data_IF_150681750472
#
_entry.id   IF_150681750472
#
_cell.length_a   1.000
_cell.length_b   1.000
_cell.length_c   1.000
_cell.angle_alpha   90.00
_cell.angle_beta   90.00
_cell.angle_gamma   90.00
#
_symmetry.space_group_name_H-M   'P 1'
#
loop_
_entity.id
_entity.type
_entity.pdbx_description
1 polymer ?
#
# COMPACT_ATOMS: atom_id res chain seq x y z
N UNK A 1 -6.10 41.69 -45.40
CA UNK A 1 -6.14 41.88 -43.99
C UNK A 1 -7.19 40.51 -43.90
N UNK A 2 -5.63 39.56 -42.86
CA UNK A 2 -5.54 38.19 -42.32
C UNK A 2 -5.52 38.44 -40.96
N UNK A 3 -6.25 38.45 -40.46
CA UNK A 3 -6.70 38.50 -38.69
C UNK A 3 -6.07 37.49 -38.08
N UNK A 4 -4.60 37.61 -37.71
CA UNK A 4 -3.69 36.59 -36.88
C UNK A 4 -3.89 36.85 -35.89
N UNK A 5 -5.20 36.32 -34.82
CA UNK A 5 -5.13 36.05 -33.14
C UNK A 5 -5.20 34.56 -32.70
N UNK A 6 -4.17 34.72 -32.63
CA UNK A 6 -3.29 33.14 -32.04
C UNK A 6 -2.87 33.71 -30.63
N UNK A 7 -4.07 33.63 -29.77
CA UNK A 7 -3.32 34.04 -28.14
C UNK A 7 -2.79 32.88 -27.55
N UNK A 8 -1.37 32.59 -27.85
CA UNK A 8 -0.47 31.98 -27.25
C UNK A 8 -0.53 32.74 -25.54
N UNK A 9 -1.45 31.54 -25.00
CA UNK A 9 -1.68 31.80 -23.14
C UNK A 9 0.01 31.41 -22.87
N UNK A 10 0.53 31.73 -22.45
CA UNK A 10 1.86 31.58 -21.54
C UNK A 10 1.43 30.08 -20.73
N UNK A 11 2.24 29.14 -20.36
CA UNK A 11 1.81 28.03 -19.98
C UNK A 11 1.80 28.37 -18.12
N UNK A 12 0.65 28.42 -17.73
CA UNK A 12 0.31 28.66 -16.36
C UNK A 12 1.73 27.86 -15.50
N UNK A 13 2.58 29.33 -14.49
CA UNK A 13 3.63 29.16 -13.36
C UNK A 13 2.76 28.18 -12.59
N UNK A 14 1.59 27.54 -12.38
CA UNK A 14 1.59 26.93 -11.25
C UNK A 14 0.55 25.87 -11.35
N UNK A 15 1.44 24.59 -10.56
CA UNK A 15 -0.02 23.19 -10.78
C UNK A 15 -0.94 23.33 -10.34
N UNK A 16 -2.19 22.84 -10.73
CA UNK A 16 -2.92 22.39 -8.96
C UNK A 16 -2.78 20.98 -9.16
N UNK A 17 -2.70 20.60 -7.82
CA UNK A 17 -2.05 19.51 -7.41
C UNK A 17 -3.57 19.12 -6.56
N UNK A 18 -4.15 17.83 -6.47
CA UNK A 18 -5.64 17.62 -6.17
C UNK A 18 -5.39 16.17 -5.50
N UNK A 19 -5.62 16.06 -4.34
CA UNK A 19 -6.03 14.76 -3.75
C UNK A 19 -7.59 14.33 -3.53
N UNK A 20 -8.08 13.30 -4.09
CA UNK A 20 -9.14 12.77 -4.76
C UNK A 20 -9.09 10.94 -3.74
N UNK A 21 -10.24 11.13 -3.04
CA UNK A 21 -10.42 9.51 -2.94
C UNK A 21 -10.99 8.76 -3.71
N UNK A 22 -11.41 7.41 -3.63
CA UNK A 22 -11.68 6.39 -4.76
C UNK A 22 -13.33 7.10 -4.90
N UNK A 23 -14.25 6.89 -4.14
CA UNK A 23 -15.88 7.73 -4.49
C UNK A 23 -15.75 8.99 -5.09
N UNK A 24 -14.76 9.86 -4.56
CA UNK A 24 -15.00 11.06 -5.58
C UNK A 24 -15.40 12.00 -4.79
N UNK A 25 -16.09 11.51 -3.54
CA UNK A 25 -16.99 12.44 -2.70
C UNK A 25 -15.99 13.45 -1.62
N UNK A 26 -14.79 13.40 -1.74
CA UNK A 26 -13.74 14.01 -1.08
C UNK A 26 -12.43 14.41 -1.93
N UNK A 27 -12.50 15.75 -2.13
CA UNK A 27 -11.92 16.28 -3.41
C UNK A 27 -11.13 17.59 -2.52
N UNK A 28 -9.73 17.38 -2.14
CA UNK A 28 -8.85 18.85 -1.93
C UNK A 28 -7.78 19.08 -2.94
N UNK A 29 -7.62 20.41 -2.65
CA UNK A 29 -7.18 20.90 -3.58
C UNK A 29 -5.90 21.82 -3.64
N UNK A 30 -4.61 22.04 -4.01
CA UNK A 30 -3.77 23.82 -3.61
C UNK A 30 -3.23 23.75 -5.00
N UNK A 31 -2.59 25.08 -5.20
CA UNK A 31 -1.71 25.59 -6.45
C UNK A 31 0.09 25.35 -6.06
N UNK A 32 0.70 24.66 -6.66
CA UNK A 32 2.14 24.21 -6.55
C UNK A 32 2.88 25.07 -7.83
N UNK A 33 3.90 26.08 -7.53
CA UNK A 33 5.12 26.50 -8.71
C UNK A 33 5.38 24.90 -9.20
N UNK A 34 5.29 25.41 -10.38
CA UNK A 34 6.14 23.94 -11.52
C UNK A 34 7.34 24.03 -11.14
N UNK A 35 8.40 24.93 -10.76
CA UNK A 35 9.72 24.85 -10.17
C UNK A 35 10.42 24.24 -8.57
N UNK A 36 8.84 23.84 -7.70
CA UNK A 36 8.51 23.05 -6.45
C UNK A 36 8.80 21.45 -7.45
N UNK A 37 7.82 21.04 -8.30
CA UNK A 37 7.84 19.73 -8.78
C UNK A 37 8.90 19.20 -9.45
N UNK A 38 9.29 17.83 -8.89
CA UNK A 38 8.59 17.12 -8.20
C UNK A 38 9.01 17.25 -6.79
N UNK A 39 7.72 17.04 -5.83
CA UNK A 39 7.65 17.10 -4.26
C UNK A 39 8.21 15.97 -4.31
N UNK A 40 9.49 15.93 -2.94
CA UNK A 40 9.97 14.86 -2.44
C UNK A 40 8.63 13.73 -1.95
N UNK A 41 9.07 12.68 -1.87
CA UNK A 41 8.25 11.48 -1.48
C UNK A 41 8.91 10.56 -0.49
N UNK A 42 8.46 10.56 0.36
CA UNK A 42 8.98 8.76 1.38
C UNK A 42 7.66 8.22 1.14
N UNK A 43 8.98 6.64 0.88
CA UNK A 43 8.15 5.60 0.76
C UNK A 43 8.75 4.94 2.29
N UNK A 44 7.47 4.29 3.33
CA UNK A 44 7.71 3.62 4.47
C UNK A 44 7.53 2.40 4.58
N UNK A 45 8.07 1.34 4.71
CA UNK A 45 8.16 0.44 4.45
C UNK A 45 7.54 -1.12 6.09
N UNK A 46 7.60 -0.24 7.17
CA UNK A 46 7.13 -0.44 8.28
C UNK A 46 5.84 -1.22 8.43
N UNK A 47 5.88 -2.26 9.24
CA UNK A 47 4.74 -3.08 9.77
C UNK A 47 3.71 -2.47 10.00
N UNK A 48 3.63 -1.36 10.99
CA UNK A 48 2.40 -0.43 10.60
C UNK A 48 1.87 0.14 9.87
N UNK A 49 2.57 0.80 8.87
CA UNK A 49 2.14 1.01 7.41
C UNK A 49 1.18 0.41 6.72
N UNK A 50 1.91 -1.16 6.62
CA UNK A 50 1.46 -2.13 6.09
C UNK A 50 0.15 -2.79 6.44
N UNK A 51 -0.10 -2.78 8.09
CA UNK A 51 -1.11 -3.16 8.24
C UNK A 51 -2.54 -2.20 8.67
N UNK A 52 -2.14 -0.89 8.26
CA UNK A 52 -3.00 0.30 8.14
C UNK A 52 -3.40 0.30 6.73
N UNK A 53 -2.15 0.47 5.56
CA UNK A 53 -2.80 0.23 4.19
C UNK A 53 -3.13 -1.15 3.46
N UNK A 54 -3.10 -2.12 4.01
CA UNK A 54 -2.77 -3.52 3.79
C UNK A 54 -1.67 -3.52 1.88
N UNK A 55 -0.93 -2.59 1.54
CA UNK A 55 -0.14 -2.64 0.75
C UNK A 55 1.33 -3.46 1.14
N UNK A 56 2.41 -3.69 0.46
CA UNK A 56 3.82 -3.62 1.07
C UNK A 56 4.50 -2.67 1.61
N UNK A 57 4.23 -1.40 1.36
CA UNK A 57 4.90 -0.46 1.59
C UNK A 57 3.33 0.75 1.62
N UNK A 58 3.84 2.24 2.24
CA UNK A 58 2.89 3.40 2.13
C UNK A 58 4.06 4.46 1.16
N UNK A 59 3.28 5.13 0.44
CA UNK A 59 4.17 6.43 0.13
C UNK A 59 3.24 7.35 0.55
N UNK A 60 3.91 8.70 0.81
CA UNK A 60 3.44 9.88 1.47
C UNK A 60 4.16 10.87 0.93
N UNK A 61 3.48 12.59 0.67
CA UNK A 61 4.49 13.50 0.27
C UNK A 61 3.78 14.75 1.60
N UNK A 62 4.66 15.83 1.81
CA UNK A 62 4.18 16.97 2.90
C UNK A 62 3.41 17.38 1.53
N UNK A 63 2.11 17.83 2.51
CA UNK A 63 1.28 18.85 1.27
C UNK A 63 1.76 19.86 1.23
N UNK A 64 1.92 20.62 0.21
CA UNK A 64 2.54 21.80 -0.14
C UNK A 64 2.27 23.16 0.69
N UNK A 65 1.04 22.98 0.99
CA UNK A 65 0.47 24.17 2.17
C UNK A 65 0.54 23.73 3.45
N UNK A 66 0.63 22.48 3.89
CA UNK A 66 1.04 21.91 4.95
C UNK A 66 2.24 21.87 6.10
N UNK A 67 3.19 22.52 5.40
CA UNK A 67 4.51 23.00 5.70
C UNK A 67 4.73 23.70 6.81
N UNK A 68 5.03 24.18 7.87
CA UNK A 68 5.38 25.12 8.72
C UNK A 68 6.69 26.06 8.86
N UNK A 69 7.46 24.73 7.87
CA UNK A 69 8.87 25.72 7.49
C UNK A 69 9.14 26.55 6.46
N UNK A 70 7.78 26.91 5.66
CA UNK A 70 8.06 28.41 5.16
C UNK A 70 8.65 29.43 6.06
N UNK A 71 9.94 29.72 4.67
CA UNK A 71 10.99 30.38 5.76
C UNK A 71 10.06 31.62 5.91
N UNK A 72 10.24 32.12 7.19
CA UNK A 72 9.40 33.35 8.25
C UNK A 72 10.16 34.56 7.26
N UNK A 73 9.42 35.25 6.05
CA UNK A 73 9.94 36.77 6.47
C UNK A 73 10.63 37.44 7.87
N UNK A 74 11.71 37.90 8.28
CA UNK A 74 12.36 37.80 9.48
C UNK A 74 10.72 38.46 10.56
N UNK A 75 10.39 37.18 11.67
CA UNK A 75 9.73 37.64 12.34
C UNK A 75 10.65 38.25 13.70
N UNK A 76 9.93 39.71 14.55
CA UNK A 76 10.15 40.13 15.39
C UNK A 76 10.03 39.08 16.98
N UNK A 77 11.32 39.17 17.38
CA UNK A 77 11.49 37.94 18.17
C UNK A 77 10.86 38.04 19.82
N UNK A 78 9.79 39.10 19.86
CA UNK A 78 8.81 39.11 21.15
C UNK A 78 7.28 38.71 20.37
N UNK A 79 6.76 38.27 19.82
CA UNK A 79 5.45 38.00 19.58
C UNK A 79 5.49 36.38 20.51
N UNK A 80 4.59 36.35 21.11
CA UNK A 80 4.12 34.73 21.25
C UNK A 80 2.88 34.96 20.40
N UNK A 81 3.56 34.07 19.15
CA UNK A 81 2.75 33.85 18.11
C UNK A 81 1.60 32.47 18.37
N UNK A 82 0.53 32.88 18.23
CA UNK A 82 -0.56 31.83 18.15
C UNK A 82 -0.45 31.57 16.74
N UNK A 83 0.35 29.89 16.12
CA UNK A 83 0.62 29.55 15.03
C UNK A 83 -1.07 29.47 14.42
N UNK A 84 -1.74 30.01 13.55
CA UNK A 84 -2.53 29.52 12.70
C UNK A 84 -2.04 28.41 12.12
N UNK A 85 -2.88 27.22 12.39
CA UNK A 85 -2.98 26.16 11.64
C UNK A 85 -3.09 26.25 10.05
N UNK A 86 -2.40 25.58 9.24
CA UNK A 86 -2.25 25.35 8.04
C UNK A 86 -3.70 25.34 7.45
N UNK A 87 -3.25 25.97 5.81
CA UNK A 87 -5.12 26.02 5.19
C UNK A 87 -5.53 24.76 5.13
N UNK A 88 -4.64 23.42 4.87
CA UNK A 88 -5.15 22.20 4.80
C UNK A 88 -5.50 21.20 5.79
N UNK A 89 -5.42 21.75 7.16
CA UNK A 89 -5.26 21.31 8.31
C UNK A 89 -6.90 21.76 8.60
N UNK A 90 -6.95 23.02 8.74
CA UNK A 90 -8.36 23.64 8.84
C UNK A 90 -9.23 22.71 8.07
N UNK A 91 -8.93 22.60 6.32
CA UNK A 91 -10.01 21.97 5.68
C UNK A 91 -10.01 20.12 6.18
N UNK A 92 -9.57 19.75 6.97
CA UNK A 92 -9.48 18.14 6.84
C UNK A 92 -10.10 18.29 8.23
N UNK A 93 -9.73 19.21 9.15
CA UNK A 93 -10.81 19.16 10.78
C UNK A 93 -12.35 19.82 9.93
N UNK A 94 -12.48 20.42 9.46
CA UNK A 94 -13.93 20.32 8.89
C UNK A 94 -14.42 19.33 8.01
N UNK A 95 -14.10 18.74 7.51
CA UNK A 95 -13.94 17.19 6.53
C UNK A 95 -14.57 16.44 7.78
N UNK A 96 -13.44 16.71 9.08
CA UNK A 96 -13.94 15.49 9.77
C UNK A 96 -14.95 15.55 10.67
N UNK A 97 -15.08 17.12 11.19
CA UNK A 97 -16.63 17.57 11.73
C UNK A 97 -18.15 17.25 10.98
N UNK A 98 -17.92 17.28 9.52
CA UNK A 98 -18.77 17.42 8.30
C UNK A 98 -19.51 15.71 8.34
N UNK A 99 -18.39 15.02 9.41
CA UNK A 99 -18.62 12.66 8.65
C UNK A 99 -18.02 12.26 7.68
N UNK A 100 -17.31 13.71 6.69
CA UNK A 100 -17.21 13.17 5.07
C UNK A 100 -15.55 12.61 5.88
N UNK A 101 -14.75 12.84 6.35
CA UNK A 101 -13.22 12.00 6.92
C UNK A 101 -13.51 11.26 7.81
N UNK A 102 -12.98 10.48 8.61
CA UNK A 102 -12.61 9.80 10.02
C UNK A 102 -11.19 9.64 9.83
N UNK A 103 -10.71 10.03 11.46
CA UNK A 103 -9.36 10.28 11.77
C UNK A 103 -9.35 8.70 12.57
N UNK A 104 -7.88 8.85 12.73
CA UNK A 104 -7.66 7.54 13.42
C UNK A 104 -5.80 7.65 13.37
N UNK A 105 -5.59 7.32 15.16
CA UNK A 105 -4.62 7.57 15.59
C UNK A 105 -3.45 6.34 15.38
N UNK A 106 -2.43 6.77 14.68
CA UNK A 106 -1.82 5.70 13.97
C UNK A 106 -0.78 5.63 14.95
N UNK A 107 -0.30 6.77 15.51
CA UNK A 107 0.71 6.66 16.63
C UNK A 107 0.43 7.64 17.99
N UNK A 108 1.69 8.12 18.81
CA UNK A 108 1.48 9.04 19.69
C UNK A 108 1.85 10.38 19.09
N UNK A 109 2.51 10.21 18.10
CA UNK A 109 3.18 11.68 16.89
C UNK A 109 2.30 11.42 15.83
N UNK A 110 1.02 10.77 14.75
CA UNK A 110 0.76 10.74 13.68
C UNK A 110 -0.85 10.03 14.36
N UNK A 111 -1.87 11.17 13.51
CA UNK A 111 -3.20 10.96 13.31
C UNK A 111 -3.38 10.74 11.34
N UNK A 112 -4.46 9.57 11.05
CA UNK A 112 -4.52 9.57 9.79
C UNK A 112 -5.95 9.92 9.57
N UNK A 113 -6.17 10.27 7.92
CA UNK A 113 -7.47 11.27 7.93
C UNK A 113 -7.85 9.84 6.34
N UNK A 114 -9.00 9.61 6.64
CA UNK A 114 -9.53 8.63 5.73
C UNK A 114 -11.00 8.78 5.15
N UNK A 115 -11.30 8.61 4.15
CA UNK A 115 -12.74 8.84 3.55
C UNK A 115 -13.64 8.00 4.31
N UNK A 116 -15.16 8.25 4.88
CA UNK A 116 -15.95 7.70 5.94
C UNK A 116 -16.70 6.91 5.07
N UNK A 117 -16.55 7.34 3.64
CA UNK A 117 -17.67 6.43 2.62
C UNK A 117 -16.43 4.66 1.89
N UNK A 118 -15.27 5.38 1.21
CA UNK A 118 -14.83 4.21 0.76
C UNK A 118 -13.44 4.32 1.24
N UNK A 119 -13.19 4.54 2.56
CA UNK A 119 -12.37 4.19 3.40
C UNK A 119 -10.62 4.81 2.40
N UNK A 120 -10.73 5.50 1.57
CA UNK A 120 -9.57 5.99 1.50
C UNK A 120 -8.72 6.74 2.26
N UNK A 121 -7.18 5.97 2.32
CA UNK A 121 -6.07 7.04 3.02
C UNK A 121 -5.97 8.15 2.60
N UNK A 122 -6.52 9.27 3.29
CA UNK A 122 -6.23 10.44 2.02
C UNK A 122 -4.93 11.01 2.89
N UNK A 123 -5.12 11.85 4.05
CA UNK A 123 -4.09 12.45 4.69
C UNK A 123 -3.34 12.08 6.39
N UNK A 124 -2.65 12.88 6.75
CA UNK A 124 -2.04 12.65 7.78
C UNK A 124 -1.51 13.67 8.44
N UNK A 125 -1.35 13.81 9.91
CA UNK A 125 -0.76 14.81 10.26
C UNK A 125 -0.01 13.95 11.21
N UNK A 126 1.02 15.02 11.85
CA UNK A 126 2.07 14.69 12.76
C UNK A 126 3.27 15.39 12.74
N UNK A 127 4.64 14.88 13.68
CA UNK A 127 5.59 15.57 13.53
C UNK A 127 6.60 14.21 12.89
N UNK A 128 7.41 14.60 11.81
CA UNK A 128 8.80 14.14 11.14
C UNK A 128 9.79 14.78 11.74
N UNK A 129 10.87 13.98 12.22
CA UNK A 129 12.14 14.86 12.46
C UNK A 129 12.02 15.87 13.32
N UNK A 130 10.89 16.42 13.91
CA UNK A 130 10.82 17.24 15.48
C UNK A 130 9.76 18.11 14.62
N UNK A 131 9.34 18.44 13.54
CA UNK A 131 8.38 19.26 12.60
C UNK A 131 7.24 19.04 12.42
N UNK A 132 6.31 19.98 12.62
CA UNK A 132 4.67 19.48 12.74
C UNK A 132 4.79 19.54 11.07
N UNK A 133 4.28 18.53 10.29
CA UNK A 133 4.04 18.26 9.22
C UNK A 133 2.46 17.32 8.99
N UNK A 134 1.93 18.55 8.14
CA UNK A 134 0.62 18.05 7.27
C UNK A 134 0.76 17.51 5.83
N UNK A 135 0.85 15.93 5.93
CA UNK A 135 0.86 15.20 4.33
C UNK A 135 0.02 14.96 3.60
N UNK A 136 -0.41 13.84 2.58
CA UNK A 136 -1.34 13.09 1.82
C UNK A 136 0.07 12.11 1.29
N UNK A 137 -1.60 11.16 1.23
CA UNK A 137 -1.10 9.66 0.43
C UNK A 137 -0.84 9.69 -1.18
N UNK A 138 0.57 9.25 -1.37
CA UNK A 138 0.53 9.11 -3.05
C UNK A 138 -0.57 8.44 -3.91
N UNK A 139 -1.22 7.57 -3.50
CA UNK A 139 -2.25 6.79 -4.17
C UNK A 139 -3.92 7.45 -4.39
N UNK A 140 -3.94 8.85 -3.07
CA UNK A 140 -5.11 9.98 -3.81
C UNK A 140 -4.69 10.90 -4.47
N UNK A 141 -3.39 10.90 -4.93
CA UNK A 141 -3.06 11.99 -5.77
C UNK A 141 -3.62 12.05 -7.42
N UNK A 142 -4.35 12.91 -8.00
CA UNK A 142 -5.35 12.69 -9.03
C UNK A 142 -4.53 12.57 -10.50
N UNK A 143 -4.90 12.33 -11.24
CA UNK A 143 -4.46 12.22 -12.65
C UNK A 143 -3.74 13.17 -13.55
N UNK A 144 -3.16 14.21 -12.75
CA UNK A 144 -3.09 15.61 -13.30
C UNK A 144 -1.43 15.40 -14.03
N UNK A 145 -2.02 15.80 -15.42
CA UNK A 145 -0.94 16.05 -16.24
C UNK A 145 -0.15 17.42 -15.95
N UNK A 146 1.10 17.09 -16.19
CA UNK A 146 1.67 18.20 -16.10
C UNK A 146 2.75 18.29 -17.43
N UNK A 147 2.28 19.27 -18.50
CA UNK A 147 2.82 19.40 -19.61
C UNK A 147 4.69 19.57 -19.60
N UNK A 148 5.32 18.75 -20.03
CA UNK A 148 6.89 19.06 -20.33
C UNK A 148 7.10 20.42 -21.18
N UNK A 149 7.67 21.12 -20.74
CA UNK A 149 8.51 22.76 -21.69
C UNK A 149 9.64 21.79 -22.47
N UNK A 150 9.36 21.23 -23.83
CA UNK A 150 9.99 20.76 -24.56
C UNK A 150 9.39 21.35 -25.87
N UNK A 151 9.13 22.04 -26.72
CA UNK A 151 8.72 22.42 -28.07
C UNK A 151 10.50 21.99 -28.83
N UNK A 152 11.13 20.97 -28.68
CA UNK A 152 12.33 20.90 -29.23
C UNK A 152 12.03 19.26 -30.44
N UNK A 153 12.65 20.07 -31.55
CA UNK A 153 12.85 18.65 -32.68
C UNK A 153 13.39 17.55 -32.44
N UNK A 154 12.91 16.83 -31.51
CA UNK A 154 13.21 15.12 -30.85
C UNK A 154 12.17 14.25 -31.48
N UNK A 155 12.66 13.54 -31.90
CA UNK A 155 11.95 12.05 -32.91
C UNK A 155 10.88 11.90 -32.13
N UNK A 156 9.79 12.41 -32.29
CA UNK A 156 8.36 11.69 -32.32
C UNK A 156 7.55 10.72 -31.16
N UNK A 157 8.30 10.57 -30.19
CA UNK A 157 8.30 9.11 -29.22
C UNK A 157 8.57 9.78 -27.92
N UNK A 158 8.88 10.79 -27.41
CA UNK A 158 9.08 11.47 -25.84
C UNK A 158 7.98 13.17 -25.50
N UNK A 159 7.39 12.89 -27.09
CA UNK A 159 6.46 14.59 -27.01
C UNK A 159 5.34 14.61 -25.79
N UNK A 160 4.62 13.27 -25.28
CA UNK A 160 3.50 12.76 -24.75
C UNK A 160 3.47 12.51 -23.24
N UNK A 161 4.56 12.40 -22.25
CA UNK A 161 4.67 12.14 -20.91
C UNK A 161 4.66 13.61 -20.14
N UNK A 162 3.89 13.28 -19.75
CA UNK A 162 3.47 14.17 -18.05
C UNK A 162 5.28 14.38 -17.21
N UNK A 163 5.42 15.81 -16.54
CA UNK A 163 6.34 15.78 -15.68
C UNK A 163 6.32 15.25 -14.48
N UNK A 164 6.69 14.58 -14.16
CA UNK A 164 6.34 13.83 -12.47
C UNK A 164 5.88 14.77 -11.40
N UNK A 165 5.40 14.40 -10.48
CA UNK A 165 4.28 15.08 -9.43
C UNK A 165 5.37 14.82 -8.68
N UNK A 166 5.77 13.39 -8.35
CA UNK A 166 6.63 13.44 -6.71
C UNK A 166 8.14 12.62 -7.77
N UNK A 167 8.74 12.81 -6.83
CA UNK A 167 10.20 11.74 -6.55
C UNK A 167 10.56 11.43 -5.35
N UNK A 168 10.64 10.43 -5.37
CA UNK A 168 10.86 9.48 -4.06
C UNK A 168 12.14 10.06 -3.33
N UNK A 169 11.96 10.25 -2.39
CA UNK A 169 13.72 10.66 -1.91
C UNK A 169 14.08 9.75 -0.94
N UNK A 170 13.18 9.01 0.06
CA UNK A 170 13.75 8.26 0.92
C UNK A 170 12.83 7.13 1.11
N UNK A 171 13.80 5.96 0.96
CA UNK A 171 13.01 4.36 1.91
C UNK A 171 13.31 4.21 2.69
N UNK A 172 12.07 4.65 3.91
CA UNK A 172 12.34 4.56 5.32
C UNK A 172 11.77 3.41 5.76
N UNK A 173 12.42 2.72 7.16
CA UNK A 173 12.13 1.63 7.84
C UNK A 173 12.40 0.36 7.36
N UNK A 174 13.25 0.01 6.26
CA UNK A 174 13.78 -1.08 5.87
C UNK A 174 13.72 -2.43 6.43
N UNK A 175 14.31 -2.31 8.01
CA UNK A 175 14.61 -3.19 8.92
C UNK A 175 13.07 -4.22 8.87
N UNK A 176 11.98 -3.25 9.71
CA UNK A 176 10.21 -4.01 9.52
C UNK A 176 9.84 -4.87 8.27
N UNK A 177 10.62 -5.18 7.20
CA UNK A 177 10.64 -6.03 6.61
C UNK A 177 10.87 -7.74 6.20
N UNK A 178 12.38 -7.48 6.70
CA UNK A 178 12.98 -8.55 6.93
C UNK A 178 13.60 -9.60 5.64
N UNK A 179 12.97 -9.52 4.80
CA UNK A 179 13.43 -9.96 3.20
C UNK A 179 13.47 -8.66 2.23
N UNK A 180 13.08 -7.27 2.70
CA UNK A 180 13.30 -6.42 1.89
C UNK A 180 12.31 -5.96 1.19
N UNK A 181 10.95 -6.83 1.79
CA UNK A 181 9.57 -6.17 1.29
C UNK A 181 9.92 -5.72 0.17
N UNK A 182 9.07 -4.59 -0.93
CA UNK A 182 8.93 -3.69 -1.90
C UNK A 182 10.26 -3.12 -2.19
N UNK A 183 11.02 -3.31 -1.27
CA UNK A 183 12.58 -2.27 -1.52
C UNK A 183 13.02 -2.49 -2.35
N UNK A 184 13.21 -3.94 -3.10
CA UNK A 184 13.91 -4.47 -4.50
C UNK A 184 12.95 -3.60 -5.76
N UNK A 185 11.94 -3.46 -5.73
CA UNK A 185 11.40 -2.91 -6.91
C UNK A 185 11.48 -0.85 -6.98
N UNK A 186 11.97 -0.56 -5.42
CA UNK A 186 12.01 0.68 -5.39
C UNK A 186 13.34 1.28 -5.18
N UNK A 187 14.48 0.49 -6.33
CA UNK A 187 15.64 0.53 -5.89
C UNK A 187 15.51 2.21 -6.80
N UNK A 188 15.19 2.41 -7.99
CA UNK A 188 15.70 3.67 -8.94
C UNK A 188 14.28 3.60 -9.75
N UNK A 189 13.14 4.49 -8.55
CA UNK A 189 12.29 4.87 -9.18
C UNK A 189 11.80 6.11 -9.91
N UNK A 190 13.10 7.16 -9.65
CA UNK A 190 12.94 8.43 -10.36
C UNK A 190 13.36 8.76 -11.24
N UNK A 191 13.35 7.88 -12.24
CA UNK A 191 13.89 8.10 -14.24
C UNK A 191 15.07 8.53 -14.25
N UNK A 192 16.08 7.70 -14.77
CA UNK A 192 17.42 8.17 -15.03
C UNK A 192 17.13 9.70 -15.88
N UNK A 193 18.46 10.58 -15.40
CA UNK A 193 18.75 11.58 -16.04
C UNK A 193 19.02 12.84 -14.93
N UNK A 194 18.32 13.22 -14.10
CA UNK A 194 18.33 14.19 -12.92
C UNK A 194 17.97 14.46 -11.47
N UNK A 195 17.69 13.70 -11.16
CA UNK A 195 17.16 12.98 -9.97
C UNK A 195 18.26 11.82 -9.47
N UNK A 196 18.28 12.28 -7.44
CA UNK A 196 19.25 11.60 -6.89
C UNK A 196 18.06 9.72 -6.74
N UNK A 197 18.71 8.57 -6.73
CA UNK A 197 18.27 7.49 -6.00
C UNK A 197 17.81 7.71 -4.68
N UNK A 198 16.47 6.93 -4.24
CA UNK A 198 16.12 7.15 -3.08
C UNK A 198 17.05 6.88 -1.96
N UNK A 199 17.31 7.57 -0.72
CA UNK A 199 18.26 7.44 0.44
C UNK A 199 17.71 6.22 0.94
N UNK A 200 18.18 5.15 1.17
CA UNK A 200 17.30 4.13 2.62
C UNK A 200 18.15 4.47 3.82
N UNK A 201 17.01 3.83 4.91
CA UNK A 201 17.14 3.67 6.37
C UNK A 201 16.56 2.26 6.53
N UNK A 202 17.43 2.04 7.56
CA UNK A 202 16.88 0.85 8.56
C UNK A 202 15.63 1.10 9.61
N UNK A 203 15.91 1.98 10.26
CA UNK A 203 14.83 2.56 10.33
C UNK A 203 14.46 3.89 10.44
N UNK A 204 13.79 5.00 11.28
CA UNK A 204 13.57 6.77 10.66
C UNK A 204 14.75 6.83 10.40
N UNK A 205 14.89 8.58 9.64
CA UNK A 205 16.10 9.42 9.02
C UNK A 205 16.61 9.73 10.59
N UNK A 206 17.80 9.72 11.01
CA UNK A 206 17.91 10.48 12.26
C UNK A 206 18.22 9.29 13.03
N UNK A 207 17.62 8.33 13.11
CA UNK A 207 17.76 7.15 14.18
C UNK A 207 18.36 5.96 13.78
N UNK A 208 19.20 5.89 12.24
CA UNK A 208 19.98 5.05 11.82
C UNK A 208 21.06 5.81 10.81
N UNK A 209 21.80 5.16 10.61
CA UNK A 209 22.84 5.74 9.40
C UNK A 209 22.08 5.61 7.99
N UNK A 210 22.54 6.54 6.76
CA UNK A 210 21.89 5.99 5.97
C UNK A 210 23.21 4.54 5.07
N UNK A 211 22.27 4.31 4.53
CA UNK A 211 23.14 2.54 3.95
C UNK A 211 22.77 2.72 2.26
N UNK A 212 24.21 1.87 1.71
CA UNK A 212 23.71 1.82 0.36
C UNK A 212 22.79 0.68 0.64
N UNK A 213 22.22 0.79 -0.81
CA UNK A 213 21.38 -0.18 -1.64
C UNK A 213 22.33 -1.90 -1.51
N UNK A 214 23.19 -1.62 -1.81
CA UNK A 214 24.36 -2.90 -1.83
C UNK A 214 24.27 -3.42 -0.26
N UNK A 215 24.53 -2.57 0.81
CA UNK A 215 23.90 -2.99 2.47
C UNK A 215 22.56 -3.07 2.80
N UNK A 216 22.00 -2.87 2.04
CA UNK A 216 19.82 -2.91 2.14
C UNK A 216 19.92 -4.23 1.98
N UNK A 217 20.69 -4.55 0.81
CA UNK A 217 20.89 -6.46 -0.11
C UNK A 217 21.02 -7.32 1.24
N UNK A 218 22.41 -6.45 1.50
CA UNK A 218 23.29 -7.54 2.59
C UNK A 218 22.33 -8.03 3.38
N UNK A 219 22.03 -6.94 4.36
CA UNK A 219 21.60 -6.80 5.23
C UNK A 219 20.38 -7.37 5.73
N UNK A 220 19.59 -7.26 4.72
CA UNK A 220 17.99 -8.43 4.59
C UNK A 220 17.84 -9.67 4.20
N UNK A 221 18.91 -9.81 2.86
CA UNK A 221 19.02 -11.35 2.33
C UNK A 221 20.42 -12.09 2.99
N UNK A 222 21.26 -11.96 3.53
CA UNK A 222 22.25 -12.83 3.71
C UNK A 222 22.04 -13.43 5.39
N UNK A 223 21.34 -13.06 5.96
CA UNK A 223 20.91 -13.49 7.49
C UNK A 223 19.88 -14.92 7.10
N UNK A 224 19.53 -15.20 5.64
CA UNK A 224 18.51 -16.02 5.68
C UNK A 224 19.76 -17.15 4.91
N UNK A 225 20.84 -17.25 4.01
CA UNK A 225 21.99 -17.79 3.20
C UNK A 225 22.84 -18.27 4.81
N UNK A 226 23.27 -17.35 5.44
CA UNK A 226 23.50 -17.75 6.73
C UNK A 226 23.31 -18.81 7.40
N UNK A 227 21.72 -18.77 7.96
CA UNK A 227 21.40 -19.48 8.85
C UNK A 227 20.77 -20.95 7.56
N UNK A 228 20.51 -21.17 6.53
CA UNK A 228 20.09 -21.64 5.81
C UNK A 228 21.72 -23.01 5.53
N UNK A 229 22.71 -22.03 5.41
CA UNK A 229 24.23 -22.69 5.58
C UNK A 229 24.50 -23.53 6.82
N UNK A 230 23.78 -23.04 8.30
CA UNK A 230 24.13 -23.43 9.06
C UNK A 230 23.33 -24.27 9.55
N UNK A 231 21.71 -25.04 9.13
CA UNK A 231 21.52 -25.85 9.39
C UNK A 231 22.07 -27.15 8.42
N UNK A 232 22.39 -26.95 7.26
CA UNK A 232 23.18 -27.83 6.28
C UNK A 232 24.18 -28.25 6.39
N UNK A 233 25.01 -27.45 7.44
CA UNK A 233 26.65 -27.87 8.36
C UNK A 233 26.40 -28.62 9.51
N UNK A 234 24.74 -28.51 9.94
CA UNK A 234 24.66 -29.26 11.54
C UNK A 234 24.10 -30.39 11.65
N UNK A 235 23.83 -30.76 9.79
CA UNK A 235 23.26 -32.13 9.26
C UNK A 235 24.37 -33.48 8.59
N UNK A 236 25.39 -33.30 9.92
CA UNK A 236 26.13 -34.62 8.92
C UNK A 236 25.38 -36.21 9.05
N UNK A 237 24.76 -36.31 8.12
CA UNK A 237 24.32 -37.68 7.99
C UNK A 237 24.31 -37.99 6.23
N UNK A 238 25.35 -38.27 5.50
CA UNK A 238 25.39 -39.18 4.23
C UNK A 238 24.05 -39.76 4.21
N UNK A 239 23.32 -39.23 2.87
CA UNK A 239 22.52 -39.88 2.06
C UNK A 239 22.27 -39.37 0.68
N UNK A 240 22.77 -39.50 -0.21
CA UNK A 240 22.21 -38.79 -1.98
C UNK A 240 21.05 -39.11 -1.73
N UNK A 241 20.16 -38.31 -1.57
CA UNK A 241 19.02 -38.16 -1.84
C UNK A 241 18.24 -37.48 -2.10
N UNK A 242 17.45 -36.93 -3.16
CA UNK A 242 17.01 -35.03 -3.30
C UNK A 242 15.89 -34.94 -1.80
N UNK A 243 16.50 -34.35 -1.23
CA UNK A 243 15.39 -33.59 -0.03
C UNK A 243 14.54 -33.24 0.11
N UNK A 244 13.31 -34.12 -0.33
CA UNK A 244 11.80 -34.35 0.15
C UNK A 244 11.86 -33.59 1.63
N UNK A 245 11.63 -32.22 1.67
CA UNK A 245 11.15 -30.86 2.53
C UNK A 245 10.01 -32.25 2.92
N UNK A 246 10.71 -32.56 4.55
CA UNK A 246 9.14 -33.47 5.16
C UNK A 246 7.94 -32.44 5.01
N UNK A 247 7.06 -32.23 4.33
CA UNK A 247 5.84 -31.14 3.83
C UNK A 247 4.39 -31.53 4.75
N UNK A 248 4.80 -31.13 6.10
CA UNK A 248 3.50 -30.57 6.92
C UNK A 248 2.71 -29.71 6.39
N UNK A 249 1.41 -29.54 6.40
CA UNK A 249 0.47 -28.28 5.86
C UNK A 249 0.96 -27.30 6.46
N UNK A 250 1.43 -26.33 5.70
CA UNK A 250 1.93 -24.99 6.51
C UNK A 250 0.68 -23.78 7.03
N UNK A 251 1.12 -23.81 8.30
CA UNK A 251 0.22 -23.10 9.05
C UNK A 251 -0.26 -22.11 8.43
N UNK A 252 -1.61 -21.34 8.75
CA UNK A 252 -2.76 -20.66 8.43
C UNK A 252 -2.15 -19.27 8.77
N UNK A 253 -1.78 -18.18 7.67
CA UNK A 253 -1.89 -16.95 7.97
C UNK A 253 -2.71 -15.78 8.41
N UNK A 254 -2.28 -15.25 9.41
CA UNK A 254 -3.25 -14.25 10.23
C UNK A 254 -3.42 -12.46 9.30
N UNK A 255 -4.59 -12.39 8.81
CA UNK A 255 -5.16 -11.18 8.29
C UNK A 255 -5.00 -10.09 9.50
N UNK A 256 -4.82 -9.65 9.42
CA UNK A 256 -4.83 -8.20 10.62
C UNK A 256 -4.05 -7.17 10.31
N UNK A 257 -5.52 -6.41 10.72
CA UNK A 257 -5.14 -4.83 10.42
C UNK A 257 -4.53 -4.03 11.65
N UNK A 258 -4.11 -3.07 11.29
CA UNK A 258 -3.32 -1.65 12.71
C UNK A 258 -3.93 -2.05 13.61
N UNK A 259 -4.74 -1.57 13.64
CA UNK A 259 -5.91 -1.46 15.02
C UNK A 259 -6.62 -3.14 16.00
N UNK A 260 -6.32 -3.94 15.55
CA UNK A 260 -6.71 -4.92 15.59
C UNK A 260 -8.32 -5.42 15.77
N UNK A 261 -9.22 -4.35 14.40
CA UNK A 261 -10.40 -4.80 14.33
C UNK A 261 -11.04 -5.67 13.38
N UNK A 262 -10.35 -6.11 12.89
CA UNK A 262 -9.85 -7.05 11.32
C UNK A 262 -9.04 -7.77 11.92
N UNK A 263 -9.20 -9.19 12.78
CA UNK A 263 -8.59 -10.45 12.98
C UNK A 263 -9.53 -11.63 12.16
N UNK A 264 -8.67 -12.07 11.00
CA UNK A 264 -9.36 -13.29 10.11
C UNK A 264 -8.08 -14.17 10.34
N UNK A 265 -8.03 -15.52 9.73
CA UNK A 265 -7.05 -16.22 9.10
C UNK A 265 -7.52 -17.10 7.37
N UNK A 266 -6.32 -17.07 7.10
CA UNK A 266 -6.52 -17.77 5.48
C UNK A 266 -5.72 -18.97 5.59
N UNK A 267 -6.12 -19.94 5.39
CA UNK A 267 -6.05 -21.40 5.37
C UNK A 267 -5.53 -21.59 4.20
N UNK A 268 -4.59 -22.46 4.32
CA UNK A 268 -3.74 -23.14 3.36
C UNK A 268 -5.40 -23.89 2.20
N UNK A 269 -5.21 -23.43 1.15
CA UNK A 269 -6.50 -24.13 0.01
C UNK A 269 -6.19 -25.15 0.22
N UNK A 270 -8.03 -25.68 0.91
CA UNK A 270 -8.10 -27.33 0.63
C UNK A 270 -7.52 -28.08 -0.68
N UNK A 271 -7.48 -29.33 0.08
CA UNK A 271 -7.06 -30.22 -1.02
C UNK A 271 -8.19 -31.21 -1.42
N UNK A 272 -9.25 -30.29 -2.32
CA UNK A 272 -10.31 -30.97 -2.65
C UNK A 272 -10.72 -31.75 -4.15
N UNK A 273 -10.94 -33.31 -4.22
CA UNK A 273 -11.18 -33.74 -5.20
C UNK A 273 -12.40 -33.33 -5.84
N UNK A 274 -12.29 -32.82 -7.58
CA UNK A 274 -13.42 -32.36 -8.00
C UNK A 274 -12.61 -31.33 -9.31
N UNK A 275 -13.19 -32.09 -10.32
CA UNK A 275 -13.26 -31.23 -12.01
C UNK A 275 -12.98 -29.94 -11.88
N UNK A 276 -11.70 -29.25 -12.53
CA UNK A 276 -12.11 -28.05 -12.83
C UNK A 276 -11.48 -26.63 -11.64
N UNK A 277 -10.45 -26.89 -10.86
CA UNK A 277 -9.98 -25.68 -10.06
C UNK A 277 -9.54 -25.16 -11.52
N UNK A 278 -9.94 -23.65 -11.63
CA UNK A 278 -9.24 -22.95 -12.80
C UNK A 278 -7.47 -22.66 -12.30
N UNK A 279 -6.59 -23.07 -12.86
CA UNK A 279 -5.28 -22.81 -12.55
C UNK A 279 -4.37 -22.07 -11.63
N UNK A 280 -5.32 -21.00 -11.43
CA UNK A 280 -5.37 -18.99 -11.90
C UNK A 280 -4.75 -18.61 -10.20
N UNK A 281 -5.18 -19.70 -9.49
CA UNK A 281 -5.25 -19.27 -7.95
C UNK A 281 -3.59 -19.70 -7.23
N UNK A 282 -3.81 -20.86 -8.18
CA UNK A 282 -2.21 -21.46 -7.15
C UNK A 282 -1.43 -21.71 -8.64
N UNK A 283 -0.31 -21.58 -7.90
CA UNK A 283 0.83 -21.65 -8.56
C UNK A 283 1.40 -23.13 -9.06
N UNK A 284 0.73 -23.86 -10.32
CA UNK A 284 0.93 -25.30 -10.04
C UNK A 284 2.82 -25.90 -9.80
N UNK A 285 3.51 -24.80 -10.21
CA UNK A 285 4.73 -25.61 -10.02
C UNK A 285 5.16 -25.56 -8.61
N UNK A 286 4.56 -24.54 -7.52
CA UNK A 286 4.86 -24.48 -6.16
C UNK A 286 3.84 -24.74 -5.65
N UNK A 287 2.60 -24.97 -5.86
CA UNK A 287 1.54 -25.41 -4.94
C UNK A 287 1.03 -23.89 -4.24
N UNK A 288 1.62 -22.97 -4.03
CA UNK A 288 1.51 -21.75 -3.15
C UNK A 288 0.55 -20.97 -4.36
N UNK A 289 -0.31 -19.97 -3.03
CA UNK A 289 -1.55 -19.04 -3.40
C UNK A 289 -0.67 -18.07 -4.31
N UNK A 290 -1.03 -17.40 -5.68
CA UNK A 290 -0.03 -16.73 -6.72
C UNK A 290 -0.61 -15.40 -5.78
N UNK A 291 0.28 -14.51 -5.96
CA UNK A 291 0.23 -13.09 -5.93
C UNK A 291 0.04 -12.01 -6.84
N UNK A 292 -1.37 -11.24 -7.60
CA UNK A 292 -0.85 -10.33 -8.90
C UNK A 292 -0.49 -9.04 -8.31
N UNK A 293 -0.13 -8.02 -9.02
CA UNK A 293 0.06 -6.78 -8.66
C UNK A 293 -0.87 -6.00 -9.57
N UNK A 294 -1.54 -5.05 -9.15
CA UNK A 294 -2.55 -4.12 -10.05
C UNK A 294 -2.12 -2.49 -9.74
N UNK A 295 -1.83 -1.93 -11.05
CA UNK A 295 -1.17 -0.41 -11.14
C UNK A 295 -2.86 0.26 -11.32
N UNK A 296 -4.31 0.04 -11.67
CA UNK A 296 -5.41 0.78 -11.66
C UNK A 296 -5.34 1.86 -10.40
N UNK A 297 -6.18 2.61 -10.84
CA UNK A 297 -6.54 3.75 -10.23
C UNK A 297 -7.27 3.69 -8.99
N UNK A 298 -8.10 2.28 -8.53
CA UNK A 298 -8.56 2.16 -7.85
C UNK A 298 -8.02 1.71 -6.78
N UNK A 299 -6.91 0.63 -7.17
CA UNK A 299 -6.11 -0.42 -6.17
C UNK A 299 -5.44 0.82 -5.45
N UNK A 300 -4.89 1.66 -6.43
CA UNK A 300 -3.75 2.24 -5.67
C UNK A 300 -4.43 3.75 -4.53
N UNK A 301 -5.46 3.74 -5.10
CA UNK A 301 -6.73 4.73 -3.61
C UNK A 301 -6.90 3.81 -2.48
N UNK A 302 -7.32 3.08 -3.02
CA UNK A 302 -7.46 1.55 -1.28
C UNK A 302 -6.22 1.31 -1.12
N UNK A 303 -5.13 1.71 -1.29
CA UNK A 303 -4.02 0.61 -0.33
C UNK A 303 -2.61 2.00 -0.52
N UNK A 304 -2.93 3.52 -0.77
CA UNK A 304 -2.26 4.55 -0.85
C UNK A 304 -0.54 3.92 -1.03
N UNK A 305 -0.57 3.65 -2.01
CA UNK A 305 0.58 3.14 -2.92
C UNK A 305 0.37 3.37 -4.17
N UNK A 306 1.75 3.15 -5.47
CA UNK A 306 1.89 2.70 -6.30
C UNK A 306 1.35 2.10 -7.03
N UNK A 307 1.72 0.29 -6.20
CA UNK A 307 1.28 -0.85 -6.71
C UNK A 307 0.26 -0.88 -5.74
N UNK A 308 -0.40 -2.15 -5.76
CA UNK A 308 -1.24 -3.06 -4.94
C UNK A 308 -0.97 -4.44 -5.31
N UNK A 309 -0.79 -5.59 -4.35
CA UNK A 309 -0.17 -6.99 -4.26
C UNK A 309 -1.64 -7.27 -3.60
N UNK A 310 -2.25 -8.17 -4.46
CA UNK A 310 -3.18 -9.54 -4.04
C UNK A 310 -3.01 -10.46 -4.36
N UNK A 311 -3.56 -11.36 -3.13
CA UNK A 311 -3.37 -12.97 -3.19
C UNK A 311 -4.97 -13.13 -3.15
N UNK A 312 -5.22 -13.94 -3.91
CA UNK A 312 -6.69 -14.62 -4.13
C UNK A 312 -6.87 -15.75 -2.87
N UNK A 313 -8.13 -16.01 -2.30
CA UNK A 313 -8.82 -16.71 -1.82
C UNK A 313 -9.81 -17.11 -1.87
N UNK A 314 -10.44 -18.36 -2.37
CA UNK A 314 -11.81 -18.89 -1.40
C UNK A 314 -12.58 -18.35 -0.23
N UNK A 315 -13.66 -17.76 -0.27
CA UNK A 315 -14.14 -17.56 1.33
C UNK A 315 -14.30 -18.40 2.10
N UNK A 316 -13.93 -19.90 1.18
CA UNK A 316 -14.16 -21.20 2.35
C UNK A 316 -12.58 -21.39 2.84
N UNK A 317 -11.89 -20.90 2.42
CA UNK A 317 -10.37 -20.27 2.71
C UNK A 317 -10.19 -19.70 4.43
N UNK A 318 -10.89 -18.63 4.25
CA UNK A 318 -11.15 -17.42 5.04
C UNK A 318 -11.98 -18.11 6.28
N UNK A 319 -11.41 -17.64 7.49
CA UNK A 319 -12.48 -17.90 8.92
C UNK A 319 -11.93 -16.65 9.75
N UNK A 320 -12.86 -16.83 10.77
CA UNK A 320 -12.72 -15.45 11.78
C UNK A 320 -11.79 -16.26 13.00
N UNK A 321 -10.98 -15.76 13.47
CA UNK A 321 -9.92 -16.45 14.85
C UNK A 321 -10.38 -16.91 15.87
N UNK A 322 -10.70 -18.29 16.36
CA UNK A 322 -11.31 -18.70 17.33
C UNK A 322 -10.69 -18.05 18.44
N UNK A 323 -11.56 -17.06 19.69
CA UNK A 323 -11.01 -16.81 20.30
C UNK A 323 -10.91 -17.74 21.60
N UNK A 324 -9.91 -18.44 22.31
CA UNK A 324 -9.86 -19.09 23.44
C UNK A 324 -10.66 -18.49 24.54
N UNK A 325 -12.08 -19.02 24.61
CA UNK A 325 -13.13 -18.56 25.93
C UNK A 325 -11.54 -18.57 27.01
N UNK A 326 -11.13 -17.97 27.80
CA UNK A 326 -10.66 -18.03 29.11
C UNK A 326 -11.71 -17.95 30.32
N UNK A 327 -13.08 -18.30 30.31
CA UNK A 327 -13.74 -18.48 31.43
C UNK A 327 -14.38 -19.55 31.29
N UNK A 328 -13.73 -20.76 31.92
CA UNK A 328 -13.87 -21.54 32.11
C UNK A 328 -15.17 -21.75 33.56
N UNK A 329 -15.90 -20.95 33.41
CA UNK A 329 -17.07 -20.73 34.39
C UNK A 329 -18.99 -20.86 33.59
N UNK A 330 -19.46 -21.94 33.88
CA UNK A 330 -20.63 -21.53 33.27
C UNK A 330 -21.52 -20.27 32.88
N UNK A 331 -22.09 -19.97 31.90
CA UNK A 331 -23.85 -20.16 32.07
C UNK A 331 -24.21 -19.87 30.83
N UNK A 332 -25.22 -20.26 30.12
CA UNK A 332 -26.05 -20.46 28.54
C UNK A 332 -25.67 -19.00 27.98
N UNK A 333 -25.16 -19.00 27.05
CA UNK A 333 -25.05 -17.67 25.95
C UNK A 333 -23.58 -17.97 25.11
N UNK A 334 -23.34 -19.36 24.42
CA UNK A 334 -22.73 -19.46 23.43
C UNK A 334 -23.50 -19.44 22.25
N UNK A 335 -23.55 -17.76 21.78
CA UNK A 335 -23.91 -17.95 20.18
C UNK A 335 -22.86 -18.35 19.48
N UNK A 336 -22.89 -19.45 18.94
CA UNK A 336 -21.43 -20.03 17.88
C UNK A 336 -20.55 -18.77 16.98
N UNK A 337 -19.59 -18.42 16.99
CA UNK A 337 -18.81 -17.49 16.08
C UNK A 337 -19.42 -18.46 15.01
N UNK A 338 -20.18 -17.25 14.34
CA UNK A 338 -21.01 -17.67 12.87
C UNK A 338 -19.71 -17.94 11.79
N UNK A 339 -20.14 -18.96 11.39
CA UNK A 339 -18.95 -19.67 9.87
C UNK A 339 -19.06 -18.24 9.48
N UNK A 340 -17.53 -18.09 8.98
CA UNK A 340 -16.84 -17.04 7.61
C UNK A 340 -18.34 -16.98 6.95
N UNK A 341 -18.71 -16.24 6.15
CA UNK A 341 -19.74 -16.05 4.99
C UNK A 341 -19.50 -16.73 3.82
N UNK A 342 -20.01 -17.83 3.53
CA UNK A 342 -19.75 -18.39 2.17
C UNK A 342 -20.34 -18.24 0.63
N UNK A 343 -20.68 -17.02 0.62
CA UNK A 343 -21.03 -16.03 -0.32
C UNK A 343 -20.92 -14.33 -0.47
N UNK A 344 -20.30 -14.20 -1.65
CA UNK A 344 -20.03 -12.35 -1.54
C UNK A 344 -21.55 -11.68 -1.15
N UNK A 345 -22.43 -12.02 -1.24
CA UNK A 345 -23.83 -11.33 -0.94
C UNK A 345 -23.72 -11.88 0.61
N UNK A 346 -24.07 -12.75 1.27
CA UNK A 346 -23.83 -13.21 2.57
C UNK A 346 -22.62 -12.38 3.10
N UNK A 347 -21.14 -12.09 2.65
CA UNK A 347 -20.82 -11.49 3.60
C UNK A 347 -20.97 -9.70 3.27
N UNK A 348 -21.46 -9.58 2.33
CA UNK A 348 -21.64 -7.71 2.21
C UNK A 348 -22.85 -7.94 3.24
N UNK A 349 -23.82 -8.35 3.06
CA UNK A 349 -24.76 -8.47 4.42
C UNK A 349 -24.57 -8.45 5.67
N UNK A 350 -23.48 -9.54 5.56
CA UNK A 350 -23.01 -9.57 7.49
C UNK A 350 -22.11 -8.07 7.59
N UNK A 351 -21.91 -7.18 6.71
CA UNK A 351 -21.58 -6.38 7.21
C UNK A 351 -22.28 -5.11 7.13
N UNK A 352 -23.52 -5.13 6.11
CA UNK A 352 -24.37 -3.93 6.61
C UNK A 352 -25.05 -3.77 7.55
N UNK A 353 -25.91 -5.41 7.87
CA UNK A 353 -26.48 -5.55 9.13
C UNK A 353 -26.18 -5.26 10.14
N UNK A 354 -24.35 -5.10 10.20
CA UNK A 354 -23.74 -4.78 11.50
C UNK A 354 -23.79 -3.13 11.84
N UNK A 355 -24.28 -2.41 10.55
CA UNK A 355 -24.31 -0.66 10.80
C UNK A 355 -25.08 -0.64 11.99
N UNK A 356 -26.30 -1.69 12.14
CA UNK A 356 -27.38 -1.36 13.25
C UNK A 356 -27.00 -2.00 14.58
N UNK A 357 -25.51 -2.68 14.82
CA UNK A 357 -25.48 -3.00 16.15
C UNK A 357 -23.98 -3.29 16.23
N UNK A 358 -23.15 -3.12 17.08
CA UNK A 358 -21.59 -2.28 17.37
C UNK A 358 -21.60 -4.00 18.17
N UNK A 359 -20.75 -4.60 17.76
CA UNK A 359 -20.38 -6.08 18.66
C UNK A 359 -19.93 -6.99 17.80
N UNK A 360 -19.99 -7.20 16.38
CA UNK A 360 -19.88 -8.88 15.86
C UNK A 360 -18.15 -8.46 15.71
N UNK A 361 -17.37 -10.00 15.24
CA UNK A 361 -16.38 -10.28 15.28
C UNK A 361 -15.25 -9.33 14.30
N UNK A 362 -15.78 -8.68 13.78
CA UNK A 362 -14.79 -7.71 12.96
C UNK A 362 -15.37 -6.44 12.59
N UNK A 363 -15.15 -5.06 12.18
CA UNK A 363 -14.89 -4.20 11.80
C UNK A 363 -15.10 -3.43 10.44
N UNK A 364 -15.20 -5.07 9.38
CA UNK A 364 -15.07 -4.59 8.38
C UNK A 364 -16.63 -3.41 8.07
N UNK A 365 -15.74 -2.57 6.81
CA UNK A 365 -16.66 -1.73 6.16
C UNK A 365 -17.20 -2.11 4.90
N UNK A 366 -18.24 -2.12 3.98
CA UNK A 366 -18.26 -2.06 2.29
C UNK A 366 -18.25 -0.79 1.61
N UNK A 367 -17.67 -0.63 0.46
CA UNK A 367 -18.02 0.53 -0.20
C UNK A 367 -17.91 -0.49 -1.67
N UNK A 368 -19.21 0.13 -2.62
CA UNK A 368 -19.44 -0.69 -4.12
C UNK A 368 -18.77 0.53 -4.97
N UNK A 369 -17.72 -0.12 -5.90
CA UNK A 369 -17.55 1.52 -6.44
C UNK A 369 -18.33 1.41 -8.16
N UNK A 370 -18.63 0.05 -7.92
CA UNK A 370 -19.74 0.00 -9.23
C UNK A 370 -21.05 -1.33 -8.47
N UNK A 371 -21.80 -1.68 -9.46
CA UNK A 371 -22.69 -2.43 -9.85
C UNK A 371 -22.00 -3.92 -9.15
N UNK A 372 -20.48 -4.26 -9.68
CA UNK A 372 -20.00 -5.81 -9.34
C UNK A 372 -18.65 -5.50 -8.75
N UNK A 373 -18.35 -4.49 -8.00
CA UNK A 373 -16.97 -4.20 -7.50
C UNK A 373 -17.22 -4.06 -6.01
N UNK A 374 -16.75 -4.69 -4.88
CA UNK A 374 -16.94 -4.33 -3.51
C UNK A 374 -15.76 -4.43 -3.01
N UNK A 375 -15.29 -3.72 -1.89
CA UNK A 375 -14.37 -3.29 -1.47
C UNK A 375 -14.55 -3.15 0.28
N UNK A 376 -14.09 -4.06 0.68
CA UNK A 376 -13.70 -4.86 2.32
C UNK A 376 -12.73 -3.88 2.84
N UNK A 377 -12.75 -2.98 3.76
CA UNK A 377 -11.47 -2.21 4.49
C UNK A 377 -12.14 -2.47 6.53
N UNK A 378 -11.27 -2.03 7.05
CA UNK A 378 -11.00 -2.19 8.56
C UNK A 378 -12.06 -0.47 8.77
N UNK A 379 -13.54 -0.39 9.20
CA UNK A 379 -13.77 0.43 9.54
C UNK A 379 -13.01 1.55 10.68
N UNK A 380 -12.57 1.39 11.53
CA UNK A 380 -11.50 2.05 12.36
C UNK A 380 -10.61 2.56 11.91
N UNK A 381 -9.64 1.82 11.56
CA UNK A 381 -8.23 2.30 10.51
C UNK A 381 -8.07 2.13 9.33
N UNK A 382 -9.39 2.10 8.20
CA UNK A 382 -9.32 2.02 7.25
C UNK A 382 -8.44 0.84 6.47
N UNK A 383 -7.42 -0.02 6.80
CA UNK A 383 -7.02 -0.78 6.13
C UNK A 383 -7.99 -1.41 5.14
N UNK A 384 -7.53 -1.64 3.92
CA UNK A 384 -7.89 -2.85 3.06
C UNK A 384 -7.78 -3.87 3.19
N UNK A 385 -8.77 -5.04 3.09
CA UNK A 385 -8.78 -5.89 3.38
C UNK A 385 -8.98 -6.85 1.97
N UNK A 386 -10.32 -6.28 1.72
CA UNK A 386 -10.60 -7.61 0.75
C UNK A 386 -10.79 -6.44 -0.73
N UNK A 387 -10.78 -6.84 -2.09
CA UNK A 387 -11.66 -6.90 -3.46
C UNK A 387 -12.17 -7.63 -3.36
N UNK A 388 -13.47 -7.88 -3.79
CA UNK A 388 -14.31 -8.65 -4.80
C UNK A 388 -15.08 -8.32 -6.01
N UNK A 389 -15.50 -8.93 -6.72
CA UNK A 389 -16.25 -8.87 -8.02
C UNK A 389 -17.23 -9.94 -8.32
N UNK A 390 -18.63 -9.50 -8.33
CA UNK A 390 -19.57 -10.18 -8.61
C UNK A 390 -19.39 -11.47 -9.67
N UNK A 391 -18.25 -11.45 -10.26
CA UNK A 391 -18.21 -12.10 -11.76
C UNK A 391 -17.41 -13.36 -11.02
N UNK A 392 -17.11 -13.19 -9.75
CA UNK A 392 -15.82 -14.06 -9.40
C UNK A 392 -17.32 -14.33 -8.27
N UNK A 393 -17.74 -14.83 -8.32
CA UNK A 393 -18.67 -15.87 -6.93
C UNK A 393 -17.62 -16.58 -6.24
N UNK A 394 -17.66 -16.78 -4.76
CA UNK A 394 -17.11 -17.14 -3.95
C UNK A 394 -15.60 -16.88 -3.37
N UNK A 395 -15.44 -15.90 -4.37
CA UNK A 395 -13.69 -15.33 -3.90
C UNK A 395 -13.58 -13.89 -3.36
N UNK A 396 -12.31 -13.92 -2.84
CA UNK A 396 -11.43 -12.33 -2.57
C UNK A 396 -10.08 -12.01 -2.68
N UNK A 397 -10.23 -11.24 -2.79
CA UNK A 397 -8.75 -11.06 -3.12
C UNK A 397 -8.34 -10.48 -2.25
N UNK A 398 -7.26 -10.38 -1.51
CA UNK A 398 -7.14 -9.81 -0.19
C UNK A 398 -5.62 -9.39 -0.43
N UNK A 399 -5.73 -8.00 0.44
CA UNK A 399 -4.40 -7.35 0.32
C UNK A 399 -2.96 -7.97 1.00
N UNK A 400 -2.40 -8.19 0.32
CA UNK A 400 -1.20 -8.97 0.97
C UNK A 400 -0.10 -8.44 1.95
N UNK A 401 -0.34 -6.86 1.73
CA UNK A 401 0.32 -6.08 3.00
C UNK A 401 -0.18 -6.77 4.30
N UNK A 402 -1.37 -6.70 4.24
CA UNK A 402 -1.91 -7.43 5.92
C UNK A 402 -1.80 -8.99 6.29
N UNK A 403 -1.21 -9.41 5.35
CA UNK A 403 -0.92 -10.88 6.04
C UNK A 403 0.33 -11.12 6.32
N UNK A 404 0.72 -11.69 7.92
CA UNK A 404 1.66 -12.27 8.42
C UNK A 404 2.13 -13.60 8.24
N UNK A 405 3.38 -14.05 8.50
CA UNK A 405 3.79 -15.04 8.15
C UNK A 405 4.03 -15.77 9.81
N UNK A 406 3.82 -17.18 9.87
CA UNK A 406 3.69 -17.49 11.39
C UNK A 406 5.04 -17.82 11.89
N UNK A 407 6.61 -17.87 11.01
CA UNK A 407 7.25 -17.96 11.05
C UNK A 407 8.48 -16.35 11.80
N UNK A 408 9.07 -16.84 12.95
CA UNK A 408 9.88 -15.25 12.88
C UNK A 408 10.86 -14.75 12.13
N UNK A 409 11.49 -15.69 10.70
CA UNK A 409 11.73 -14.86 9.57
C UNK A 409 11.42 -14.82 8.63
N UNK A 410 9.72 -15.27 8.10
CA UNK A 410 9.08 -15.35 7.14
C UNK A 410 9.34 -14.02 6.11
N UNK A 411 9.17 -12.92 6.56
CA UNK A 411 9.71 -11.78 5.64
C UNK A 411 7.91 -11.07 5.49
N UNK A 412 7.95 -10.30 4.74
CA UNK A 412 6.69 -9.37 4.15
C UNK A 412 6.29 -9.94 2.51
N UNK A 413 7.12 -10.56 1.90
CA UNK A 413 6.76 -10.98 0.77
C UNK A 413 6.27 -12.49 1.21
N UNK A 414 6.27 -13.49 2.39
CA UNK A 414 5.96 -14.83 2.55
C UNK A 414 5.99 -15.47 1.74
N UNK A 415 7.08 -15.76 1.13
CA UNK A 415 7.51 -15.97 -0.31
C UNK A 415 7.32 -17.96 0.12
N UNK A 416 7.18 -18.54 1.55
CA UNK A 416 7.06 -19.48 1.46
C UNK A 416 5.77 -20.14 1.47
N UNK A 417 4.67 -19.03 1.63
CA UNK A 417 3.32 -19.49 1.22
C UNK A 417 2.65 -18.57 0.23
N UNK A 418 3.18 -17.83 -0.71
CA UNK A 418 3.01 -17.13 -1.76
C UNK A 418 4.21 -17.32 -2.82
N UNK A 419 3.05 -17.32 -4.18
CA UNK A 419 3.88 -17.42 -5.54
C UNK A 419 3.35 -15.65 -6.07
N UNK A 420 5.13 -15.03 -6.67
CA UNK A 420 4.83 -13.74 -6.91
C UNK A 420 5.11 -13.63 -8.27
N UNK A 421 4.72 -13.10 -9.00
CA UNK A 421 4.39 -12.85 -10.67
C UNK A 421 5.36 -11.54 -10.92
N UNK A 422 6.46 -11.09 -10.58
CA UNK A 422 7.31 -9.89 -10.67
C UNK A 422 7.76 -9.27 -12.44
N UNK A 423 6.90 -10.13 -13.21
CA UNK A 423 6.99 -9.59 -15.04
C UNK A 423 5.89 -8.95 -14.92
N UNK A 424 6.40 -7.66 -15.84
CA UNK A 424 5.22 -6.65 -16.41
C UNK A 424 4.24 -7.22 -16.94
N UNK A 425 4.58 -8.48 -17.65
CA UNK A 425 3.17 -9.40 -17.88
C UNK A 425 2.52 -9.83 -16.71
N UNK A 426 2.75 -9.80 -15.80
CA UNK A 426 1.54 -10.08 -14.64
C UNK A 426 1.57 -9.02 -14.09
N UNK A 427 1.73 -7.85 -14.29
CA UNK A 427 0.86 -6.64 -13.68
C UNK A 427 -0.32 -6.17 -14.27
N UNK A 428 -1.81 -6.15 -13.57
CA UNK A 428 -3.04 -5.46 -14.66
C UNK A 428 -3.12 -3.86 -14.63
N UNK A 429 -3.64 -3.55 -15.23
CA UNK A 429 -3.89 -2.23 -15.92
C UNK A 429 -3.27 -1.02 -15.99
N UNK A 430 -1.54 -1.66 -16.06
CA UNK A 430 -0.67 -0.63 -16.06
C UNK A 430 -1.21 0.27 -17.13
N UNK A 431 -1.67 0.17 -18.02
CA UNK A 431 -1.71 1.23 -19.38
C UNK A 431 -2.59 2.56 -18.47
N UNK A 432 -3.49 2.35 -16.97
CA UNK A 432 -4.53 3.53 -16.54
C UNK A 432 -2.79 4.15 -15.83
N UNK A 433 -1.62 4.18 -15.84
CA UNK A 433 -0.52 4.62 -15.70
C UNK A 433 -0.23 5.40 -17.10
N UNK A 434 -0.39 5.43 -18.18
CA UNK A 434 0.51 6.11 -19.37
C UNK A 434 -0.18 7.07 -19.14
N UNK A 435 0.70 7.98 -19.39
CA UNK A 435 1.28 9.77 -20.07
C UNK A 435 0.44 10.47 -18.58
N UNK A 436 0.52 9.44 -17.57
CA UNK A 436 0.39 10.56 -16.21
C UNK A 436 1.50 10.61 -15.78
N UNK A 437 1.41 11.21 -14.27
CA UNK A 437 2.53 11.46 -13.59
C UNK A 437 3.26 10.77 -12.81
N UNK A 438 2.80 9.46 -12.80
CA UNK A 438 3.38 7.99 -12.12
C UNK A 438 3.50 7.00 -12.79
N UNK A 439 3.78 7.50 -14.03
CA UNK A 439 3.94 6.12 -15.75
C UNK A 439 5.46 5.80 -15.08
N UNK A 440 6.31 6.92 -15.13
CA UNK A 440 7.70 6.53 -14.92
C UNK A 440 7.84 5.72 -13.91
N UNK A 441 7.82 5.85 -12.74
CA UNK A 441 7.57 5.36 -11.58
C UNK A 441 7.30 3.84 -11.22
N UNK A 442 6.03 3.58 -12.17
CA UNK A 442 5.76 2.28 -12.32
C UNK A 442 6.67 1.86 -13.40
N UNK A 443 7.06 2.49 -14.52
CA UNK A 443 7.34 1.62 -15.36
C UNK A 443 8.90 1.49 -14.75
N UNK A 444 9.60 1.91 -13.99
CA UNK A 444 10.96 1.62 -13.49
C UNK A 444 10.77 0.69 -12.24
N UNK A 445 9.73 0.74 -11.50
CA UNK A 445 9.05 -0.19 -10.77
C UNK A 445 9.21 -1.79 -11.11
N UNK A 446 8.53 -1.64 -12.02
CA UNK A 446 8.19 -3.11 -12.76
C UNK A 446 10.09 -3.03 -13.33
N UNK A 447 10.58 -2.81 -14.10
CA UNK A 447 12.16 -3.14 -14.61
C UNK A 447 12.62 -3.20 -13.28
N UNK A 448 12.40 -2.79 -12.17
CA UNK A 448 13.57 -2.92 -10.96
C UNK A 448 13.31 -4.30 -10.90
N UNK A 449 11.94 -4.66 -10.72
CA UNK A 449 11.32 -5.81 -9.89
C UNK A 449 11.94 -7.25 -11.08
N UNK A 450 11.41 -7.11 -12.61
CA UNK A 450 12.30 -7.92 -13.29
C UNK A 450 13.66 -8.52 -13.24
N UNK A 451 14.35 -7.23 -13.42
CA UNK A 451 16.23 -7.21 -12.98
C UNK A 451 16.27 -8.34 -11.75
N UNK A 452 15.59 -7.66 -10.86
CA UNK A 452 15.69 -8.89 -9.18
C UNK A 452 15.05 -9.90 -9.19
N UNK A 453 14.17 -10.43 -10.16
CA UNK A 453 13.90 -11.90 -9.95
C UNK A 453 15.18 -12.75 -11.16
N UNK A 454 15.30 -11.98 -12.17
CA UNK A 454 16.56 -12.45 -12.69
C UNK A 454 17.62 -12.37 -12.16
N UNK A 455 18.26 -11.64 -10.99
CA UNK A 455 19.56 -11.86 -10.20
C UNK A 455 19.46 -12.94 -8.87
N UNK A 456 18.03 -13.53 -8.76
CA UNK A 456 18.04 -14.46 -7.57
C UNK A 456 17.79 -15.83 -8.38
N UNK A 457 17.80 -15.97 -9.25
CA UNK A 457 17.46 -17.35 -10.16
C UNK A 457 15.93 -18.15 -10.09
#
# INVERSE_FOLDING_TARGET
MVSLSGGDTLPSRTVELVAECQCKANRFSTRVARSRLPLAAIVCHCSLCRYLTGGLYTSVTAWPDGDSSRPAEKKDENAQATKTPPAIAREVSAAVQAGRLRTHPFSTNYNVFFCSMCSSLMFFDGTDEGKETYGVFAGVLDNTRVPTQSGGDGDGTDQERSMPLLHIAHNKFLAGTLDGGAMPWLRDPNSAGSLEPPRMWMVNRGQSQEITEEEAMFKLFRKKEERKQQQQLGGGGSGGGEDKVQGGPLPPLPIKCFCGGVHLVLHSPRSGGGETRNNDQIDSATGRRRVITCACESCRKATAGYLTHWTRAELQDVAFVDVPNNNENKTNSTRPISSFPSTLSELAASVEDRAESPGGPTTLVLYRSSAHVQWYSCGRCSAAVFYARDDEPGRVWIAAGLLKGAGEDDGVRLEKYLSWDFSRAGVGFVEDCRGEWRDRIVDRMLQSAEAWEYTRG
#
